data_IF_225819345924
#
_entry.id   IF_225819345924
#
_cell.length_a   1.000
_cell.length_b   1.000
_cell.length_c   1.000
_cell.angle_alpha   90.00
_cell.angle_beta   90.00
_cell.angle_gamma   90.00
#
_symmetry.space_group_name_H-M   'P 1'
#
loop_
_entity.id
_entity.type
_entity.pdbx_description
1 polymer ?
#
# COMPACT_ATOMS: atom_id res chain seq x y z
N UNK A 1 1.88 -1.40 -21.05
CA UNK A 1 1.09 -1.02 -19.57
C UNK A 1 1.72 0.20 -18.96
N UNK A 2 0.47 0.84 -18.78
CA UNK A 2 0.79 2.33 -17.83
C UNK A 2 1.32 2.50 -17.22
N UNK A 3 1.89 3.77 -16.62
CA UNK A 3 2.48 3.89 -15.52
C UNK A 3 1.79 5.19 -14.83
N UNK A 4 1.61 5.55 -13.62
CA UNK A 4 1.41 6.62 -13.09
C UNK A 4 2.31 6.95 -11.95
N UNK A 5 2.57 8.35 -11.90
CA UNK A 5 3.69 8.81 -11.15
C UNK A 5 2.99 9.63 -9.86
N UNK A 6 3.04 9.70 -8.57
CA UNK A 6 2.55 10.58 -8.29
C UNK A 6 3.70 10.89 -6.69
N UNK A 7 3.57 12.72 -6.56
CA UNK A 7 4.39 12.70 -5.01
C UNK A 7 3.29 12.90 -4.09
N UNK A 8 3.13 12.57 -3.15
CA UNK A 8 2.72 12.17 -2.05
C UNK A 8 3.58 13.69 -0.46
N UNK A 9 2.38 14.04 0.08
CA UNK A 9 3.19 15.29 0.25
C UNK A 9 2.72 15.06 1.68
N UNK A 10 3.49 15.96 2.77
CA UNK A 10 3.46 15.78 4.17
C UNK A 10 1.65 15.98 4.60
N UNK A 11 2.00 14.94 5.72
CA UNK A 11 0.33 14.87 6.19
C UNK A 11 -0.67 13.56 5.26
N UNK A 12 -0.05 13.40 4.07
CA UNK A 12 -1.32 12.40 3.47
C UNK A 12 -1.34 11.51 4.02
N UNK A 13 -2.49 10.52 4.23
CA UNK A 13 -2.60 8.81 4.69
C UNK A 13 -1.64 7.84 3.53
N UNK A 14 -0.83 7.26 3.36
CA UNK A 14 -0.32 6.57 2.65
C UNK A 14 -1.73 5.73 1.91
N UNK A 15 -1.99 4.71 2.53
CA UNK A 15 -3.24 3.82 2.35
C UNK A 15 -4.45 4.70 1.26
N UNK A 16 -5.06 5.92 2.32
CA UNK A 16 -5.82 6.32 1.53
C UNK A 16 -5.87 7.18 0.36
N UNK A 17 -4.59 7.62 0.24
CA UNK A 17 -3.76 8.09 -0.96
C UNK A 17 -4.20 6.94 -2.00
N UNK A 18 -3.63 6.00 -1.68
CA UNK A 18 -3.56 4.67 -2.62
C UNK A 18 -4.48 4.22 -3.20
N UNK A 19 -5.55 4.38 -2.43
CA UNK A 19 -6.95 4.09 -2.88
C UNK A 19 -7.45 5.49 -3.22
N UNK A 20 -7.67 6.71 -3.31
CA UNK A 20 -7.73 7.75 -3.78
C UNK A 20 -7.27 7.56 -5.90
N UNK A 21 -6.02 7.26 -5.49
CA UNK A 21 -5.91 7.69 -6.73
C UNK A 21 -6.15 6.30 -7.22
N UNK A 22 -6.17 4.88 -7.09
CA UNK A 22 -7.01 3.84 -7.71
C UNK A 22 -8.57 4.02 -8.22
N UNK A 23 -8.91 4.76 -7.54
CA UNK A 23 -10.51 5.04 -7.53
C UNK A 23 -10.48 6.09 -8.90
N UNK A 24 -9.82 7.65 -8.53
CA UNK A 24 -9.76 8.16 -9.66
C UNK A 24 -9.04 8.20 -11.10
N UNK A 25 -8.07 7.23 -10.87
CA UNK A 25 -7.68 6.59 -12.34
C UNK A 25 -8.31 5.36 -13.16
N UNK A 26 -9.53 4.93 -12.02
CA UNK A 26 -10.45 3.48 -12.57
C UNK A 26 -9.54 2.92 -12.63
N UNK A 27 -8.37 2.21 -11.71
CA UNK A 27 -7.47 1.09 -12.14
C UNK A 27 -8.34 -0.47 -11.80
N UNK A 28 -8.63 -0.87 -12.61
CA UNK A 28 -8.93 -2.38 -12.67
C UNK A 28 -7.78 -3.29 -11.81
N UNK A 29 -6.35 -3.28 -12.37
CA UNK A 29 -5.27 -4.58 -11.99
C UNK A 29 -4.06 -3.78 -11.98
N UNK A 30 -3.38 -3.00 -11.03
CA UNK A 30 -2.41 -2.17 -10.80
C UNK A 30 -1.39 -3.04 -9.51
N UNK A 31 0.36 -2.38 -9.75
CA UNK A 31 0.93 -2.87 -8.89
C UNK A 31 1.35 -1.71 -8.38
N UNK A 32 2.11 -1.91 -6.74
CA UNK A 32 2.89 -0.87 -6.73
C UNK A 32 4.55 -1.32 -6.80
N UNK A 33 4.72 -0.55 -7.53
CA UNK A 33 6.23 -0.52 -8.39
C UNK A 33 7.24 0.20 -7.61
N UNK A 34 7.15 1.02 -7.15
CA UNK A 34 7.44 1.50 -5.86
C UNK A 34 7.39 2.73 -4.99
N UNK A 35 7.33 2.77 -3.79
CA UNK A 35 7.15 4.00 -3.33
C UNK A 35 8.57 4.50 -2.10
N UNK A 36 8.79 5.78 -2.43
CA UNK A 36 10.55 5.98 -1.44
C UNK A 36 9.84 7.18 -1.15
N UNK A 37 10.42 7.51 0.08
CA UNK A 37 10.14 8.49 1.13
C UNK A 37 10.03 8.09 2.48
N UNK A 38 9.20 8.68 3.39
CA UNK A 38 9.08 8.35 4.95
C UNK A 38 7.95 9.04 5.52
N UNK A 39 7.50 8.42 6.85
CA UNK A 39 6.31 8.64 7.02
C UNK A 39 7.04 8.91 8.63
N UNK A 40 5.93 9.83 9.45
CA UNK A 40 6.24 10.86 10.64
C UNK A 40 5.57 9.47 11.77
N UNK A 41 4.84 8.85 11.46
CA UNK A 41 4.27 8.03 12.30
C UNK A 41 3.57 6.74 10.97
N UNK A 42 3.60 5.48 11.50
CA UNK A 42 2.98 4.05 11.19
C UNK A 42 2.52 3.51 11.88
N UNK A 43 1.26 2.84 11.27
CA UNK A 43 0.31 1.97 11.91
C UNK A 43 0.41 0.76 10.78
N UNK A 44 0.58 -0.47 11.40
CA UNK A 44 0.67 -1.89 10.33
C UNK A 44 -0.05 -2.88 11.19
N UNK A 45 -1.18 -3.75 10.48
CA UNK A 45 -0.70 -4.65 10.93
C UNK A 45 -0.22 -5.99 10.91
N UNK A 46 0.37 -6.05 12.29
CA UNK A 46 0.89 -7.56 12.28
C UNK A 46 0.71 -8.58 11.56
N UNK A 47 2.01 -9.76 11.87
CA UNK A 47 1.62 -11.46 11.18
C UNK A 47 0.59 -12.80 11.83
N UNK A 48 -0.15 -11.45 13.02
CA UNK A 48 -1.46 -12.23 13.66
C UNK A 48 -2.70 -12.22 12.68
N UNK A 49 -2.53 -11.06 11.97
CA UNK A 49 -3.44 -11.36 10.80
C UNK A 49 -4.78 -10.07 11.46
N UNK A 50 -4.40 -9.39 12.92
CA UNK A 50 -5.38 -9.58 14.18
C UNK A 50 -4.86 -7.94 14.56
N UNK A 51 -3.53 -7.79 14.88
CA UNK A 51 -3.23 -6.82 15.78
C UNK A 51 -1.96 -5.71 14.74
N UNK A 52 -3.24 -4.57 15.12
CA UNK A 52 -2.80 -3.11 14.65
C UNK A 52 -1.70 -2.62 15.61
N UNK A 53 -0.17 -2.18 15.32
CA UNK A 53 0.42 -1.58 16.21
C UNK A 53 0.47 0.09 15.72
N UNK A 54 0.85 0.99 16.49
CA UNK A 54 1.26 2.17 16.19
C UNK A 54 2.81 2.52 16.39
N UNK A 55 3.69 2.79 15.64
CA UNK A 55 5.05 3.18 15.62
C UNK A 55 4.96 4.64 15.43
N UNK A 56 5.14 5.59 16.83
CA UNK A 56 5.07 7.13 16.49
C UNK A 56 6.61 7.97 16.32
N UNK A 57 7.39 7.35 15.12
CA UNK A 57 8.61 8.12 15.29
C UNK A 57 8.80 7.93 13.88
N UNK A 58 9.68 8.83 12.77
CA UNK A 58 9.95 8.76 11.77
C UNK A 58 10.84 7.47 11.08
N UNK A 59 10.28 6.99 10.23
CA UNK A 59 10.80 5.59 9.58
C UNK A 59 10.67 5.82 8.04
N UNK A 60 12.13 5.87 7.30
CA UNK A 60 12.01 6.05 6.04
C UNK A 60 11.38 4.62 4.97
N UNK A 61 10.46 4.67 4.36
CA UNK A 61 10.10 3.70 3.47
C UNK A 61 11.44 3.04 2.52
N UNK A 62 11.50 1.65 2.76
CA UNK A 62 12.86 1.30 2.10
C UNK A 62 12.11 0.04 1.43
N UNK A 63 11.01 -0.14 1.14
CA UNK A 63 10.34 -1.23 0.24
C UNK A 63 8.72 -1.13 0.57
N UNK A 64 8.15 -1.25 -0.81
CA UNK A 64 6.80 -1.02 -0.87
C UNK A 64 6.27 -1.92 -1.83
N UNK A 65 5.49 -3.35 -1.42
CA UNK A 65 5.11 -3.85 -2.11
C UNK A 65 3.38 -4.05 -2.29
N UNK A 66 2.24 -4.23 -3.61
CA UNK A 66 1.19 -3.99 -3.10
C UNK A 66 0.49 -4.52 -4.34
N UNK A 67 -0.61 -4.98 -4.83
CA UNK A 67 -1.60 -5.49 -5.53
C UNK A 67 -2.80 -3.83 -5.54
N UNK A 68 -3.32 -3.68 -6.66
CA UNK A 68 -4.10 -1.95 -6.32
C UNK A 68 -5.07 -2.55 -7.03
N UNK A 69 -6.40 -1.94 -6.71
CA UNK A 69 -7.12 -1.63 -7.99
C UNK A 69 -8.26 -0.75 -6.94
N UNK A 70 -9.20 -0.33 -7.97
CA UNK A 70 -10.05 0.74 -7.33
C UNK A 70 -10.93 0.04 -6.38
N UNK A 71 -11.27 -1.21 -6.25
CA UNK A 71 -11.95 -1.98 -5.30
C UNK A 71 -11.09 -2.67 -3.86
N UNK A 72 -9.55 -2.62 -4.31
CA UNK A 72 -9.32 -3.63 -2.84
C UNK A 72 -7.21 -2.73 -3.01
N UNK A 73 -6.82 -2.05 -2.33
CA UNK A 73 -5.41 -2.12 -2.35
C UNK A 73 -4.92 -2.75 -1.36
N UNK A 74 -3.76 -4.10 -1.53
CA UNK A 74 -3.40 -4.82 -0.51
C UNK A 74 -2.11 -4.56 -0.62
N UNK A 75 -1.23 -3.56 0.39
CA UNK A 75 0.09 -3.33 0.59
C UNK A 75 0.86 -3.86 1.81
N UNK A 76 1.88 -4.58 1.58
CA UNK A 76 2.61 -4.46 2.43
C UNK A 76 3.88 -3.63 2.47
N UNK A 77 4.78 -2.96 3.61
CA UNK A 77 5.89 -1.85 3.90
C UNK A 77 6.68 -2.25 4.61
N UNK A 78 8.26 -2.23 4.25
CA UNK A 78 9.23 -2.01 5.19
C UNK A 78 9.95 -0.51 5.64
N UNK A 79 10.08 -0.82 7.05
CA UNK A 79 10.35 0.61 7.21
C UNK A 79 11.60 0.57 8.49
N UNK A 80 12.53 1.59 7.66
CA UNK A 80 14.07 1.99 8.09
C UNK A 80 14.00 2.31 9.53
N UNK A 81 14.07 2.55 10.50
CA UNK A 81 13.80 3.05 11.83
C UNK A 81 15.27 4.12 12.67
N UNK A 82 15.54 5.40 13.06
CA UNK A 82 16.28 6.15 13.44
C UNK A 82 18.05 5.06 13.34
N UNK A 83 17.85 4.08 14.32
CA UNK A 83 18.33 3.06 14.13
C UNK A 83 19.21 2.03 12.98
N UNK A 84 18.39 2.46 12.39
CA UNK A 84 18.42 1.90 11.02
C UNK A 84 17.94 0.09 10.90
N UNK A 85 17.17 -0.28 12.63
CA UNK A 85 16.59 -1.35 12.67
C UNK A 85 14.95 -1.31 11.64
N UNK A 86 14.60 -2.71 10.93
CA UNK A 86 13.68 -2.50 10.22
C UNK A 86 12.23 -3.33 10.18
N UNK A 87 11.46 -2.45 10.74
CA UNK A 87 10.35 -3.14 11.19
C UNK A 87 9.30 -3.05 9.57
N UNK A 88 8.22 -4.13 9.65
CA UNK A 88 7.14 -4.30 8.20
C UNK A 88 5.93 -4.81 8.72
N UNK A 89 5.18 -4.87 7.74
CA UNK A 89 3.51 -5.29 7.81
C UNK A 89 2.73 -4.86 6.91
N UNK A 90 1.65 -5.21 7.35
CA UNK A 90 0.38 -4.91 6.82
C UNK A 90 -0.28 -3.61 6.65
N UNK A 91 -0.15 -2.75 5.61
CA UNK A 91 -0.50 -1.08 5.71
C UNK A 91 -2.16 -0.94 6.09
N UNK A 92 -1.76 -0.15 6.58
CA UNK A 92 -3.52 0.10 7.43
C UNK A 92 -3.67 1.74 7.54
N UNK A 93 -4.97 1.91 7.19
CA UNK A 93 -4.71 4.04 7.68
C UNK A 93 -4.51 4.11 9.00
N UNK A 94 -3.20 5.10 8.90
CA UNK A 94 -2.75 6.06 9.76
C UNK A 94 -1.21 5.85 9.43
N UNK A 95 -1.01 5.83 8.35
CA UNK A 95 0.51 5.79 8.25
C UNK A 95 0.63 7.47 7.28
N UNK A 96 1.55 8.07 8.11
CA UNK A 96 1.33 9.41 7.59
C UNK A 96 2.78 10.18 6.84
N UNK A 97 2.31 10.38 5.90
CA UNK A 97 3.77 10.88 4.83
C UNK A 97 4.32 12.31 5.64
N UNK A 98 5.53 11.93 6.05
CA UNK A 98 6.79 12.92 6.63
C UNK A 98 7.74 13.24 5.12
N UNK A 99 7.97 14.86 4.92
CA UNK A 99 8.30 15.28 3.98
C UNK A 99 7.59 14.90 2.35
N UNK A 100 7.68 13.84 1.68
CA UNK A 100 7.24 13.28 0.77
C UNK A 100 7.31 11.84 0.64
N UNK A 101 6.77 11.07 -0.21
CA UNK A 101 6.58 9.92 -0.72
C UNK A 101 6.53 9.92 -2.50
N UNK A 102 7.47 9.20 -3.23
CA UNK A 102 7.49 9.42 -4.76
C UNK A 102 6.69 8.07 -5.03
N UNK A 103 5.76 7.66 -5.53
CA UNK A 103 4.67 6.71 -5.75
C UNK A 103 4.62 6.26 -7.54
N UNK A 104 5.05 4.79 -7.69
CA UNK A 104 5.07 4.44 -9.18
C UNK A 104 4.16 3.27 -9.26
N UNK A 105 2.99 3.71 -9.74
CA UNK A 105 2.32 2.29 -10.02
C UNK A 105 1.73 2.28 -11.07
N UNK A 106 2.28 0.82 -11.67
CA UNK A 106 1.77 0.18 -12.72
C UNK A 106 0.62 -0.50 -13.05
N UNK A 107 0.25 0.06 -14.49
CA UNK A 107 -1.48 -0.61 -14.75
C UNK A 107 -1.12 -1.41 -15.86
N UNK A 108 -2.13 -2.71 -15.36
CA UNK A 108 -2.03 -3.82 -16.29
C UNK A 108 -2.73 -3.93 -17.14
N UNK A 109 -2.44 -4.39 -18.04
CA UNK A 109 -2.84 -4.23 -19.29
C UNK A 109 -3.67 -5.83 -19.57
N UNK A 110 -4.46 -6.18 -19.99
CA UNK A 110 -5.31 -7.48 -19.84
C UNK A 110 -5.55 -7.97 -18.81
N UNK A 111 -5.95 -7.46 -17.31
CA UNK A 111 -6.08 -7.79 -16.29
C UNK A 111 -7.49 -7.02 -15.47
N UNK A 112 -7.96 -7.92 -15.04
CA UNK A 112 -8.33 -7.47 -14.00
C UNK A 112 -8.59 -8.08 -12.60
N UNK A 113 -8.59 -7.48 -11.68
CA UNK A 113 -8.00 -7.66 -9.74
C UNK A 113 -9.99 -7.99 -9.06
N UNK A 114 -10.43 -9.15 -9.27
CA UNK A 114 -11.97 -9.30 -8.47
C UNK A 114 -12.00 -9.53 -6.87
N UNK A 115 -12.33 -9.52 -6.14
CA UNK A 115 -12.08 -10.09 -4.97
C UNK A 115 -13.35 -11.25 -4.67
N UNK A 116 -13.20 -11.87 -3.82
CA UNK A 116 -14.03 -13.14 -3.61
C UNK A 116 -13.98 -13.27 -1.82
N UNK A 117 -15.13 -14.03 -1.14
CA UNK A 117 -14.64 -14.38 -0.12
C UNK A 117 -13.98 -15.93 -0.10
N UNK A 118 -13.24 -16.14 0.82
CA UNK A 118 -12.49 -16.99 0.76
C UNK A 118 -12.94 -17.73 2.18
N UNK A 119 -13.56 -18.94 1.89
CA UNK A 119 -13.81 -19.64 3.57
C UNK A 119 -12.45 -20.45 4.03
N UNK A 120 -11.49 -20.63 3.40
CA UNK A 120 -10.39 -21.27 4.03
C UNK A 120 -10.00 -19.81 4.61
N UNK A 121 -9.64 -18.97 4.23
CA UNK A 121 -8.45 -17.96 5.22
C UNK A 121 -9.63 -16.80 6.24
N UNK A 122 -11.11 -16.77 5.93
CA UNK A 122 -11.79 -16.25 6.30
C UNK A 122 -11.72 -14.59 5.72
N UNK A 123 -10.99 -14.37 4.87
CA UNK A 123 -10.78 -13.15 4.56
C UNK A 123 -11.74 -12.86 2.72
N UNK A 124 -11.57 -11.24 2.52
CA UNK A 124 -11.79 -11.64 1.12
C UNK A 124 -10.55 -11.43 0.36
N UNK A 125 -10.38 -12.33 -0.55
CA UNK A 125 -8.97 -12.65 -1.53
C UNK A 125 -8.95 -11.90 -3.03
N UNK A 126 -8.02 -11.70 -3.65
CA UNK A 126 -8.22 -11.57 -4.71
C UNK A 126 -8.57 -12.45 -5.88
N UNK A 127 -8.92 -12.43 -6.94
CA UNK A 127 -9.36 -12.93 -7.68
C UNK A 127 -9.09 -12.47 -8.80
N UNK A 128 -7.51 -12.84 -9.83
CA UNK A 128 -6.95 -12.62 -11.29
C UNK A 128 -7.86 -12.99 -12.19
N UNK A 129 -8.43 -12.25 -12.92
CA UNK A 129 -9.15 -12.49 -14.47
C UNK A 129 -8.51 -11.60 -15.46
N UNK A 130 -8.68 -12.90 -16.24
CA UNK A 130 -8.11 -12.38 -18.05
C UNK A 130 -8.96 -11.85 -18.70
N UNK A 131 -8.67 -10.55 -18.71
CA UNK A 131 -9.61 -9.68 -19.97
C UNK A 131 -9.80 -9.62 -21.41
#
# INVERSE_FOLDING_TARGET
MKTLCCRLHRGNDLLLSLQKLAQENQIEAGIVWCGVGCVSRARLRDASGVTVRTINEPCEIVSMTGTVSANRCHVHVALSREDLSTIGGHLVEGCIVNTTCELVIGVLDGWRFGVEQDAQTGYDEIVFQEV
#
